data_IF_538351534948
#
_entry.id   IF_538351534948
#
_cell.length_a   1.000
_cell.length_b   1.000
_cell.length_c   1.000
_cell.angle_alpha   90.00
_cell.angle_beta   90.00
_cell.angle_gamma   90.00
#
_symmetry.space_group_name_H-M   'P 1'
#
loop_
_entity.id
_entity.type
_entity.pdbx_description
1 polymer ?
#
# COMPACT_ATOMS: atom_id res chain seq x y z
N UNK A 1 6.65 14.42 17.91
CA UNK A 1 7.14 14.27 16.57
C UNK A 1 7.50 12.84 16.67
N UNK A 2 6.50 11.93 16.44
CA UNK A 2 6.38 10.54 15.94
C UNK A 2 7.69 10.47 15.58
N UNK A 3 8.32 9.17 16.29
CA UNK A 3 9.59 8.07 15.67
C UNK A 3 9.19 7.88 14.21
N UNK A 4 8.87 8.09 13.34
CA UNK A 4 9.18 7.65 11.56
C UNK A 4 10.20 6.31 12.05
N UNK A 5 9.64 5.28 11.87
CA UNK A 5 10.42 4.05 11.69
C UNK A 5 11.18 3.95 10.30
N UNK A 6 11.76 3.18 9.78
CA UNK A 6 12.12 2.85 8.87
C UNK A 6 11.47 2.40 7.59
N UNK A 7 10.45 1.32 7.66
CA UNK A 7 9.43 0.53 7.23
C UNK A 7 8.68 1.77 6.69
N UNK A 8 7.80 1.18 5.29
CA UNK A 8 6.65 2.21 4.32
C UNK A 8 5.30 2.13 5.06
N UNK A 9 5.07 1.19 6.27
CA UNK A 9 3.73 1.47 7.12
C UNK A 9 3.88 2.59 7.99
N UNK A 10 5.54 2.62 8.64
CA UNK A 10 5.94 3.32 9.44
C UNK A 10 5.54 4.91 9.00
N UNK A 11 5.09 5.24 8.03
CA UNK A 11 4.87 6.49 7.61
C UNK A 11 3.53 6.99 7.69
N UNK A 12 3.66 8.39 8.23
CA UNK A 12 2.00 8.79 8.54
C UNK A 12 0.91 9.42 6.84
N UNK A 13 2.19 9.66 5.75
CA UNK A 13 0.96 9.35 4.63
C UNK A 13 0.69 7.95 4.45
N UNK A 14 1.30 7.04 4.27
CA UNK A 14 1.09 5.84 3.63
C UNK A 14 -0.14 4.87 4.93
N UNK A 15 -0.27 5.20 6.11
CA UNK A 15 -0.85 4.81 7.48
C UNK A 15 -2.50 5.60 7.16
N UNK A 16 -2.50 6.56 6.61
CA UNK A 16 -3.83 7.36 6.27
C UNK A 16 -4.02 6.68 5.15
N UNK A 17 -3.01 6.73 3.57
CA UNK A 17 -3.76 6.15 2.98
C UNK A 17 -4.18 4.45 3.19
N UNK A 18 -3.36 3.57 4.08
CA UNK A 18 -4.35 2.19 4.55
C UNK A 18 -5.41 2.50 5.28
N UNK A 19 -5.67 3.40 5.80
CA UNK A 19 -7.05 3.58 6.07
C UNK A 19 -8.65 3.62 5.08
N UNK A 20 -8.20 4.42 4.13
CA UNK A 20 -8.54 5.13 2.86
C UNK A 20 -8.90 3.53 2.29
N UNK A 21 -7.93 3.03 2.04
CA UNK A 21 -7.89 1.41 1.33
C UNK A 21 -8.92 0.52 2.09
N UNK A 22 -8.92 0.42 3.15
CA UNK A 22 -9.19 -0.48 4.15
C UNK A 22 -11.03 -0.01 4.54
N UNK A 23 -11.31 1.41 4.54
CA UNK A 23 -12.68 2.24 4.70
C UNK A 23 -13.35 1.45 3.32
N UNK A 24 -13.00 2.37 2.16
CA UNK A 24 -13.50 2.04 1.09
C UNK A 24 -13.83 0.77 0.30
N UNK A 25 -13.18 -0.05 0.53
CA UNK A 25 -12.46 -1.77 -0.15
C UNK A 25 -12.35 -1.42 -1.86
N UNK A 26 -11.95 -0.52 -2.00
CA UNK A 26 -11.50 -0.40 -3.38
C UNK A 26 -10.30 -0.75 -3.76
N UNK A 27 -10.14 -1.96 -4.51
CA UNK A 27 -8.77 -2.68 -5.08
C UNK A 27 -7.94 -1.89 -5.67
N UNK A 28 -8.39 -1.01 -6.41
CA UNK A 28 -8.54 -0.65 -7.68
C UNK A 28 -7.76 1.06 -6.76
N UNK A 29 -7.68 1.76 -5.80
CA UNK A 29 -6.70 2.72 -5.00
C UNK A 29 -5.25 2.09 -5.21
N UNK A 30 -5.34 0.70 -5.03
CA UNK A 30 -3.60 0.19 -5.26
C UNK A 30 -3.03 0.29 -6.86
N UNK A 31 -3.96 -0.22 -7.60
CA UNK A 31 -3.57 0.38 -9.09
C UNK A 31 -3.16 1.58 -9.76
N UNK A 32 -4.33 2.86 -9.13
CA UNK A 32 -4.04 3.97 -9.25
C UNK A 32 -2.71 4.64 -8.66
N UNK A 33 -2.64 4.24 -7.50
CA UNK A 33 -1.56 4.46 -6.74
C UNK A 33 0.10 3.88 -7.42
N UNK A 34 0.13 2.76 -8.11
CA UNK A 34 1.13 2.20 -8.95
C UNK A 34 1.63 3.21 -10.04
N UNK A 35 0.40 3.34 -10.71
CA UNK A 35 0.55 3.91 -11.89
C UNK A 35 0.43 5.48 -12.52
N UNK A 36 0.26 6.01 -10.85
CA UNK A 36 0.60 7.18 -10.67
C UNK A 36 2.12 7.86 -10.92
N UNK A 37 3.02 6.92 -10.51
CA UNK A 37 3.94 6.93 -10.37
C UNK A 37 4.93 6.34 -11.41
N UNK A 38 4.50 6.11 -12.39
CA UNK A 38 5.16 5.23 -13.54
C UNK A 38 5.18 6.43 -15.10
N UNK A 39 3.95 7.49 -15.24
CA UNK A 39 3.32 8.21 -15.76
C UNK A 39 3.98 9.64 -15.52
N UNK A 40 4.70 9.82 -14.47
CA UNK A 40 4.52 11.07 -13.82
C UNK A 40 6.27 11.61 -14.03
N UNK A 41 6.80 12.30 -15.01
CA UNK A 41 8.21 13.38 -14.66
C UNK A 41 9.01 13.68 -13.52
N UNK A 42 7.70 14.36 -12.55
CA UNK A 42 8.31 14.57 -11.23
C UNK A 42 7.24 14.18 -10.27
N UNK A 43 7.88 13.32 -9.22
CA UNK A 43 7.00 12.58 -8.28
C UNK A 43 7.11 12.82 -7.42
N UNK A 44 5.93 13.13 -6.25
CA UNK A 44 6.07 13.91 -5.18
C UNK A 44 6.84 13.23 -3.95
N UNK A 45 6.69 12.97 -2.53
CA UNK A 45 7.33 12.48 -1.80
C UNK A 45 6.43 11.89 -1.22
N UNK A 46 5.35 12.21 -1.08
CA UNK A 46 3.91 11.25 -0.11
C UNK A 46 3.78 10.81 -1.52
N UNK A 47 3.49 10.73 -2.82
CA UNK A 47 3.28 9.94 -3.52
C UNK A 47 3.99 8.52 -4.12
N UNK A 48 5.66 9.63 -3.91
CA UNK A 48 5.97 7.67 -4.04
C UNK A 48 6.07 7.35 -2.43
N UNK A 49 5.80 7.55 -1.34
CA UNK A 49 5.43 6.97 -0.40
C UNK A 49 4.50 6.21 -0.64
N UNK A 50 3.15 6.45 -0.82
CA UNK A 50 2.09 6.11 -1.14
C UNK A 50 2.20 4.50 -1.90
N UNK A 51 3.07 4.75 -3.30
CA UNK A 51 3.41 3.69 -4.03
C UNK A 51 4.11 2.74 -3.45
N UNK A 52 5.09 2.52 -2.60
CA UNK A 52 6.06 1.80 -2.03
C UNK A 52 5.02 1.02 -0.67
N UNK A 53 3.69 1.55 -0.23
CA UNK A 53 2.98 0.69 0.30
C UNK A 53 2.58 0.19 -0.39
N UNK A 54 1.37 0.93 -1.66
CA UNK A 54 0.34 -0.14 -2.29
C UNK A 54 1.58 -1.48 -2.95
N UNK A 55 2.82 -1.38 -3.47
CA UNK A 55 3.69 -2.69 -3.63
C UNK A 55 3.77 -3.54 -2.85
N UNK A 56 4.27 -3.23 -1.53
CA UNK A 56 4.11 -4.35 -0.84
C UNK A 56 2.63 -5.06 -0.29
N UNK A 57 1.74 -4.33 -0.41
CA UNK A 57 0.58 -4.94 -0.21
C UNK A 57 0.29 -5.70 -1.21
N UNK A 58 0.43 -5.47 -2.59
CA UNK A 58 0.25 -5.73 -3.99
C UNK A 58 1.31 -7.27 -3.75
N UNK A 59 2.20 -6.97 -3.35
CA UNK A 59 3.11 -8.40 -3.33
C UNK A 59 2.57 -9.24 -1.93
N UNK A 60 2.36 -9.09 -0.84
CA UNK A 60 1.34 -9.82 -0.02
C UNK A 60 0.29 -10.46 -1.23
N UNK A 61 -0.48 -9.65 -1.62
CA UNK A 61 -1.76 -10.36 -2.25
C UNK A 61 -1.46 -11.71 -3.07
N UNK A 62 -0.04 -11.66 -3.39
CA UNK A 62 0.31 -12.28 -4.37
C UNK A 62 1.40 -13.71 -3.97
N UNK A 63 0.82 -13.51 -2.63
CA UNK A 63 1.62 -14.51 -1.64
C UNK A 63 2.75 -14.52 -1.61
N UNK A 64 3.74 -12.61 -1.26
CA UNK A 64 4.65 -12.83 -1.51
C UNK A 64 5.28 -11.45 -0.42
N UNK A 65 4.80 -11.54 0.94
CA UNK A 65 4.92 -10.81 1.55
C UNK A 65 6.43 -10.19 2.06
N UNK A 66 6.58 -9.28 1.99
CA UNK A 66 7.56 -8.42 2.78
C UNK A 66 8.03 -8.64 4.14
N UNK A 67 8.85 -8.00 4.96
CA UNK A 67 8.77 -7.53 5.96
C UNK A 67 8.21 -6.80 7.17
N UNK A 68 7.45 -6.23 6.37
CA UNK A 68 6.55 -5.60 6.93
C UNK A 68 5.48 -5.98 7.70
N UNK A 69 5.29 -4.85 9.19
CA UNK A 69 4.51 -5.54 9.97
C UNK A 69 3.10 -4.85 9.45
N UNK A 70 2.02 -5.68 8.80
CA UNK A 70 0.64 -5.58 9.08
C UNK A 70 -0.28 -5.08 10.09
N UNK A 71 -0.62 -4.07 10.37
CA UNK A 71 -1.85 -4.01 11.54
C UNK A 71 -3.33 -5.31 10.93
N UNK A 72 -3.91 -5.20 12.39
CA UNK A 72 -4.59 -6.98 12.18
C UNK A 72 -5.61 -6.07 11.23
N UNK A 73 -6.20 -5.08 11.03
CA UNK A 73 -7.48 -4.56 9.88
C UNK A 73 -6.88 -4.86 8.69
N UNK A 74 -5.66 -4.23 8.06
CA UNK A 74 -4.91 -4.48 6.82
C UNK A 74 -4.99 -6.53 6.40
N UNK A 75 -4.25 -6.44 7.58
CA UNK A 75 -4.10 -8.43 7.33
C UNK A 75 -5.17 -9.25 6.90
N UNK A 76 -6.41 -8.74 7.70
CA UNK A 76 -7.78 -9.26 7.04
C UNK A 76 -8.53 -8.79 6.21
N UNK A 77 -8.23 -7.71 5.82
CA UNK A 77 -8.82 -7.18 4.38
C UNK A 77 -7.44 -7.68 2.94
N UNK A 78 -6.50 -7.90 3.00
CA UNK A 78 -5.37 -9.04 2.41
C UNK A 78 -5.80 -10.49 2.36
N UNK A 79 -6.54 -11.15 2.96
CA UNK A 79 -6.55 -12.26 3.30
C UNK A 79 -8.25 -12.52 2.59
N UNK A 80 -9.00 -11.08 2.84
CA UNK A 80 -10.29 -11.39 2.01
C UNK A 80 -9.93 -11.08 0.18
N UNK A 81 -8.98 -10.04 -0.17
CA UNK A 81 -8.67 -10.05 -1.26
C UNK A 81 -7.73 -10.53 -2.12
N UNK A 82 -6.88 -11.46 -1.45
CA UNK A 82 -6.54 -12.70 -2.32
C UNK A 82 -6.25 -13.15 -3.53
N UNK A 83 -5.36 -13.15 -4.10
CA UNK A 83 -5.29 -13.66 -5.18
C UNK A 83 -6.07 -12.37 -6.79
N UNK A 84 -6.17 -11.66 -6.13
CA UNK A 84 -6.65 -10.41 -6.90
C UNK A 84 -5.72 -9.88 -7.26
N UNK A 85 -4.58 -9.41 -6.94
CA UNK A 85 -3.53 -8.85 -7.41
C UNK A 85 -2.78 -9.77 -8.66
N UNK A 86 -3.60 -10.71 -9.50
CA UNK A 86 -2.74 -11.21 -10.40
C UNK A 86 -2.64 -10.62 -11.90
N UNK A 87 -3.54 -9.57 -12.17
CA UNK A 87 -3.48 -9.01 -13.36
C UNK A 87 -2.49 -7.30 -13.48
N UNK A 88 -1.47 -7.10 -12.94
CA UNK A 88 -0.42 -6.48 -13.46
C UNK A 88 0.92 -7.03 -13.58
#
# INVERSE_FOLDING_TARGET
>A
MGAWGIGNFENDTVQDWIIELVETQDINLLSESIEMVLEDNYLDADVACIALGAVEILAALQNRPGKEIYEDELQEWILQHKGQGTNY
#
